data_IF_581701336506
#
_entry.id   IF_581701336506
#
_cell.length_a   1.000
_cell.length_b   1.000
_cell.length_c   1.000
_cell.angle_alpha   90.00
_cell.angle_beta   90.00
_cell.angle_gamma   90.00
#
_symmetry.space_group_name_H-M   'P 1'
#
loop_
_entity.id
_entity.type
_entity.pdbx_description
1 polymer ?
#
# COMPACT_ATOMS: atom_id res chain seq x y z
N UNK A 1 24.09 -8.36 7.25
CA UNK A 1 22.63 -9.04 7.10
C UNK A 1 21.79 -7.48 6.37
N UNK A 2 21.31 -7.94 5.08
CA UNK A 2 20.82 -7.01 4.44
C UNK A 2 19.46 -6.36 5.01
N UNK A 3 19.74 -5.06 5.35
CA UNK A 3 18.44 -4.21 5.73
C UNK A 3 17.25 -4.18 5.02
N UNK A 4 16.32 -4.42 5.19
CA UNK A 4 14.61 -4.46 4.74
C UNK A 4 14.04 -3.51 5.20
N UNK A 5 13.09 -2.44 4.83
CA UNK A 5 12.19 -2.00 5.15
C UNK A 5 10.66 -2.56 3.79
N UNK A 6 9.46 -2.63 4.54
CA UNK A 6 8.86 -3.34 3.41
C UNK A 6 7.17 -1.74 3.73
N UNK A 7 6.62 -1.48 2.57
CA UNK A 7 5.86 -0.27 2.22
C UNK A 7 4.78 -1.21 1.80
N UNK A 8 3.81 -1.04 2.45
CA UNK A 8 2.09 -1.76 2.47
C UNK A 8 1.39 -0.37 2.06
N UNK A 9 0.84 -0.56 0.64
CA UNK A 9 -0.68 0.12 0.64
C UNK A 9 -1.56 -0.11 1.12
N UNK A 10 -2.36 0.42 2.05
CA UNK A 10 -3.59 -0.22 2.71
C UNK A 10 -4.21 -0.54 2.26
N UNK A 11 -5.16 0.49 1.23
CA UNK A 11 -6.38 0.51 0.49
C UNK A 11 -6.03 -0.81 -1.01
N UNK A 12 -5.03 -0.18 -1.54
CA UNK A 12 -4.85 -1.76 -2.50
C UNK A 12 -4.59 -3.31 -2.11
N UNK A 13 -3.88 -3.33 -0.88
CA UNK A 13 -3.74 -4.59 -0.38
C UNK A 13 -5.36 -4.99 -0.18
N UNK A 14 -6.18 -4.19 0.75
CA UNK A 14 -7.30 -4.22 0.94
C UNK A 14 -8.62 -4.87 0.07
N UNK A 15 -8.54 -3.90 -1.00
CA UNK A 15 -9.49 -4.17 -2.17
C UNK A 15 -8.85 -5.65 -2.72
N UNK A 16 -7.50 -5.51 -3.30
CA UNK A 16 -7.24 -6.75 -3.65
C UNK A 16 -7.77 -7.67 -2.90
N UNK A 17 -7.47 -8.42 -1.48
CA UNK A 17 -8.14 -9.10 -0.56
C UNK A 17 -9.82 -9.37 -0.75
N UNK A 18 -10.58 -8.20 -1.05
CA UNK A 18 -12.00 -8.28 -1.68
C UNK A 18 -12.02 -8.60 -2.61
N UNK A 19 -11.81 -8.60 -3.43
CA UNK A 19 -11.58 -8.89 -5.20
C UNK A 19 -11.88 -10.02 -5.42
N UNK A 20 -10.53 -10.96 -4.64
CA UNK A 20 -10.21 -12.12 -4.10
C UNK A 20 -11.51 -12.95 -3.46
N UNK A 21 -12.34 -12.26 -2.71
CA UNK A 21 -13.19 -13.16 -1.30
C UNK A 21 -12.46 -13.22 -0.38
N UNK A 22 -11.19 -13.01 0.16
CA UNK A 22 -10.45 -13.69 0.52
C UNK A 22 -10.34 -12.66 2.34
N UNK A 23 -12.08 -12.88 2.87
CA UNK A 23 -12.12 -12.25 4.13
C UNK A 23 -11.44 -12.85 5.17
N UNK A 24 -10.98 -14.15 5.13
CA UNK A 24 -9.58 -14.43 6.52
C UNK A 24 -8.63 -13.91 6.74
N UNK A 25 -8.38 -12.72 5.33
CA UNK A 25 -7.00 -11.84 5.81
C UNK A 25 -7.53 -10.59 5.67
N UNK A 26 -8.35 -10.19 5.97
CA UNK A 26 -9.20 -8.77 6.47
C UNK A 26 -8.23 -8.82 8.06
N UNK A 27 -7.94 -9.50 8.95
CA UNK A 27 -7.18 -9.37 9.96
C UNK A 27 -6.03 -9.29 10.09
N UNK A 28 -4.99 -9.70 8.84
CA UNK A 28 -3.44 -10.42 8.40
C UNK A 28 -2.98 -9.00 9.38
N UNK A 29 -2.14 -9.90 10.12
CA UNK A 29 -1.38 -8.90 10.53
C UNK A 29 0.53 -8.72 9.76
N UNK A 30 0.36 -7.58 9.00
CA UNK A 30 1.13 -7.09 8.62
C UNK A 30 2.30 -6.74 8.97
N UNK A 31 2.85 -6.75 9.75
CA UNK A 31 4.08 -7.41 10.32
C UNK A 31 4.60 -8.71 10.20
N UNK A 32 4.10 -9.58 10.56
CA UNK A 32 4.26 -11.07 10.04
C UNK A 32 4.22 -11.41 8.77
N UNK A 33 3.32 -10.91 7.79
CA UNK A 33 3.58 -11.07 6.41
C UNK A 33 4.61 -10.16 5.70
N UNK A 34 5.32 -9.29 6.41
CA UNK A 34 6.32 -8.40 5.86
C UNK A 34 7.57 -9.35 6.02
N UNK A 35 7.41 -10.07 7.76
CA UNK A 35 9.02 -10.97 8.00
C UNK A 35 8.89 -11.92 7.19
N UNK A 36 7.52 -12.70 6.57
CA UNK A 36 7.44 -13.76 5.68
C UNK A 36 8.06 -13.70 4.65
N UNK A 37 8.09 -12.76 4.38
CA UNK A 37 8.53 -12.40 2.59
C UNK A 37 10.19 -11.84 2.73
N UNK A 38 10.99 -11.99 3.63
CA UNK A 38 12.44 -11.42 4.30
C UNK A 38 13.06 -13.00 4.03
N UNK A 39 14.36 -13.24 3.41
CA UNK A 39 15.17 -14.00 3.07
C UNK A 39 15.78 -14.39 4.37
N UNK A 40 16.72 -15.52 4.63
CA UNK A 40 17.23 -15.76 5.87
C UNK A 40 18.31 -15.05 6.18
N UNK A 41 19.15 -14.13 5.16
CA UNK A 41 20.43 -12.96 5.13
C UNK A 41 19.87 -11.97 5.23
N UNK A 42 18.30 -11.62 5.70
CA UNK A 42 17.85 -10.10 5.74
C UNK A 42 16.98 -9.79 7.05
N UNK A 43 17.16 -8.25 7.35
CA UNK A 43 16.86 -7.92 8.62
C UNK A 43 15.31 -6.76 8.45
N UNK A 44 14.46 -7.43 9.32
CA UNK A 44 13.82 -6.51 9.02
C UNK A 44 13.92 -5.28 9.46
N UNK A 45 14.28 -3.91 9.46
CA UNK A 45 14.31 -2.68 10.22
C UNK A 45 12.91 -1.99 10.16
N UNK A 46 12.01 -1.78 9.28
CA UNK A 46 10.49 -1.30 9.96
C UNK A 46 9.39 -1.67 8.62
N UNK A 47 8.32 -1.62 8.88
CA UNK A 47 6.82 -2.01 8.49
C UNK A 47 6.47 -0.61 8.57
N UNK A 48 6.22 -0.40 6.77
CA UNK A 48 5.64 1.05 6.98
C UNK A 48 3.69 1.08 6.22
N UNK A 49 2.74 1.59 6.84
CA UNK A 49 1.79 1.09 6.45
C UNK A 49 1.34 2.31 6.18
N UNK A 50 0.69 2.23 4.89
CA UNK A 50 -0.22 3.79 4.04
C UNK A 50 -1.78 3.42 3.93
N UNK A 51 -2.56 4.45 4.93
CA UNK A 51 -4.09 4.30 4.54
C UNK A 51 -4.56 5.21 5.00
N UNK A 52 -6.05 5.80 4.68
CA UNK A 52 -6.59 6.98 5.03
C UNK A 52 -7.98 6.00 6.15
N UNK A 53 -7.84 7.19 7.16
CA UNK A 53 -9.42 6.85 8.00
C UNK A 53 -10.65 7.00 7.52
N UNK A 54 -11.37 5.77 7.16
CA UNK A 54 -12.81 5.43 6.55
C UNK A 54 -13.47 7.02 7.60
N UNK A 55 -14.61 7.33 6.42
CA UNK A 55 -15.51 8.56 8.13
C UNK A 55 -16.90 7.68 7.98
N UNK A 56 -17.25 6.75 7.60
CA UNK A 56 -18.78 6.40 7.01
C UNK A 56 -18.28 5.19 6.12
N UNK A 57 -19.46 3.87 6.72
CA UNK A 57 -20.57 3.62 7.46
C UNK A 57 -19.77 3.61 8.68
N UNK A 58 -20.18 3.92 9.79
CA UNK A 58 -20.36 3.85 11.23
C UNK A 58 -19.31 2.42 11.99
N UNK A 59 -19.68 1.22 10.91
CA UNK A 59 -19.46 -0.14 11.16
C UNK A 59 -17.75 -0.52 10.31
N UNK A 60 -18.00 0.60 9.30
CA UNK A 60 -16.72 -0.13 8.78
C UNK A 60 -15.64 0.93 9.42
N UNK A 61 -15.61 2.32 9.94
CA UNK A 61 -15.11 2.94 10.81
C UNK A 61 -14.91 2.45 12.00
N UNK A 62 -15.79 1.90 12.90
CA UNK A 62 -15.32 0.81 13.86
C UNK A 62 -14.22 -0.49 13.34
N UNK A 63 -14.33 -1.02 12.86
CA UNK A 63 -13.81 -2.43 12.04
C UNK A 63 -12.04 -1.72 11.84
N UNK A 64 -12.15 -0.43 11.02
CA UNK A 64 -11.09 0.08 10.63
C UNK A 64 -10.17 0.75 11.78
N UNK A 65 -10.97 1.10 12.82
CA UNK A 65 -10.12 1.96 14.26
C UNK A 65 -9.44 0.64 15.14
N UNK A 66 -10.29 -0.69 15.22
CA UNK A 66 -9.77 -1.22 15.63
C UNK A 66 -8.68 -2.37 15.07
N UNK A 67 -9.00 -2.41 13.80
CA UNK A 67 -7.36 -3.17 13.47
C UNK A 67 -6.13 -2.15 13.18
N UNK A 68 -6.77 -0.66 13.06
CA UNK A 68 -5.47 -0.18 13.24
C UNK A 68 -4.84 0.19 14.37
N UNK A 69 -5.49 0.07 15.64
CA UNK A 69 -5.43 0.41 17.08
C UNK A 69 -4.65 -1.07 17.13
N UNK A 70 -4.66 -2.15 16.65
CA UNK A 70 -4.44 -3.20 16.50
C UNK A 70 -2.59 -3.24 15.85
N UNK A 71 -2.38 -2.72 15.11
CA UNK A 71 -1.60 -2.67 14.00
C UNK A 71 -0.59 -2.04 14.80
N UNK A 72 -0.84 -0.68 15.78
CA UNK A 72 -0.26 0.53 16.06
C UNK A 72 0.77 -0.07 17.91
N UNK A 73 0.19 -1.61 18.28
CA UNK A 73 1.21 -1.94 18.79
C UNK A 73 2.21 -2.62 18.85
N UNK A 74 2.33 -2.75 17.83
CA UNK A 74 3.17 -3.29 17.04
C UNK A 74 5.10 -2.79 16.94
N UNK A 75 5.77 -2.75 17.52
CA UNK A 75 7.32 -2.91 17.64
C UNK A 75 7.78 -2.80 16.07
N UNK A 76 8.23 -1.62 15.09
CA UNK A 76 9.08 -1.45 14.12
C UNK A 76 7.78 -1.36 13.05
N UNK A 77 7.02 -1.02 13.50
CA UNK A 77 5.61 -0.84 12.24
C UNK A 77 5.29 0.76 12.97
N UNK A 78 4.59 1.40 11.42
CA UNK A 78 4.46 3.00 11.33
C UNK A 78 3.18 2.92 10.46
N UNK A 79 2.38 3.66 11.16
CA UNK A 79 1.82 3.97 10.10
C UNK A 79 1.88 5.63 9.36
N UNK A 80 1.46 5.45 8.06
CA UNK A 80 1.07 6.80 8.14
C UNK A 80 -0.14 7.33 7.11
N UNK A 81 -1.05 8.20 7.16
CA UNK A 81 -2.25 8.68 7.35
C UNK A 81 -2.24 9.37 5.99
N UNK A 82 -2.93 8.83 4.52
CA UNK A 82 -3.54 10.34 4.00
C UNK A 82 -4.55 10.41 4.46
N UNK A 83 -4.84 11.23 2.99
CA UNK A 83 -6.14 12.19 3.39
C UNK A 83 -7.81 11.82 2.71
N UNK A 84 -8.51 11.44 3.66
CA UNK A 84 -10.13 11.24 3.20
C UNK A 84 -10.64 12.32 2.82
N UNK A 85 -10.84 12.53 1.38
CA UNK A 85 -11.83 14.15 1.22
C UNK A 85 -12.81 13.12 0.76
N UNK A 86 -14.04 13.59 1.39
CA UNK A 86 -15.58 13.62 1.10
C UNK A 86 -15.17 14.64 -0.49
N UNK A 87 -15.55 13.51 -1.74
CA UNK A 87 -16.01 14.16 -3.05
C UNK A 87 -17.40 14.17 -3.02
N UNK A 88 -18.14 14.88 -3.65
CA UNK A 88 -19.56 14.72 -4.12
C UNK A 88 -19.47 14.47 -5.66
N UNK A 89 -19.85 13.37 -6.40
CA UNK A 89 -20.25 13.19 -7.63
C UNK A 89 -21.83 13.54 -7.61
N UNK A 90 -21.68 14.61 -8.80
CA UNK A 90 -23.36 14.48 -9.19
C UNK A 90 -23.34 13.93 -10.25
N UNK A 91 -24.51 13.08 -10.45
CA UNK A 91 -25.38 12.52 -11.54
C UNK A 91 -25.51 13.29 -12.71
N UNK A 92 -24.74 13.31 -13.64
CA UNK A 92 -25.22 13.89 -15.12
C UNK A 92 -26.64 13.81 -15.71
N UNK A 93 -27.32 12.41 -15.26
CA UNK A 93 -28.65 12.33 -15.60
C UNK A 93 -29.63 12.93 -14.81
N UNK A 94 -29.53 12.77 -13.78
CA UNK A 94 -30.52 13.49 -12.38
C UNK A 94 -30.29 14.26 -11.41
N UNK A 95 -29.16 14.85 -11.82
CA UNK A 95 -28.91 16.04 -10.38
C UNK A 95 -28.16 15.27 -9.40
N UNK A 96 -28.35 13.96 -9.05
CA UNK A 96 -28.27 13.23 -7.63
C UNK A 96 -27.15 13.36 -7.48
N UNK A 97 -26.78 14.14 -5.88
CA UNK A 97 -25.44 13.74 -5.39
C UNK A 97 -24.87 12.63 -4.80
N UNK A 98 -23.75 11.72 -5.07
CA UNK A 98 -23.30 11.00 -4.66
C UNK A 98 -22.28 10.72 -3.97
N UNK A 99 -21.95 11.12 -2.98
CA UNK A 99 -20.79 10.94 -1.91
C UNK A 99 -19.87 10.26 -1.94
N UNK A 100 -18.98 10.16 -2.94
CA UNK A 100 -17.61 9.17 -3.36
C UNK A 100 -16.28 9.52 -2.79
N UNK A 101 -16.15 9.67 -1.75
CA UNK A 101 -15.05 9.51 -0.94
C UNK A 101 -13.66 9.41 -1.46
N UNK A 102 -12.56 10.02 -1.83
CA UNK A 102 -11.48 9.33 -2.24
C UNK A 102 -10.37 9.64 -1.69
N UNK A 103 -9.77 8.38 -1.53
CA UNK A 103 -8.01 8.49 -0.87
C UNK A 103 -7.12 9.44 -1.48
N UNK A 104 -6.90 10.29 -0.69
CA UNK A 104 -5.93 11.41 -1.06
C UNK A 104 -4.16 10.81 -0.84
N UNK A 105 -3.01 11.41 -1.48
CA UNK A 105 -1.83 11.35 -0.87
C UNK A 105 -1.53 10.36 -0.49
N UNK A 106 -1.59 8.51 -0.37
CA UNK A 106 -0.95 7.74 -0.25
C UNK A 106 -0.29 7.04 -0.89
N UNK A 107 -0.48 7.88 -2.30
CA UNK A 107 1.11 6.87 -3.09
C UNK A 107 2.25 8.59 -3.14
N UNK A 108 1.51 9.83 -2.92
CA UNK A 108 2.61 10.87 -1.90
C UNK A 108 3.31 10.38 -1.10
N UNK A 109 2.72 9.81 -0.02
CA UNK A 109 3.65 9.71 1.29
C UNK A 109 4.18 8.61 0.94
N UNK A 110 3.84 7.53 0.01
CA UNK A 110 4.45 6.43 -0.25
C UNK A 110 6.00 6.47 -1.15
N UNK A 111 6.04 7.79 -2.12
CA UNK A 111 6.73 8.30 -2.74
C UNK A 111 7.78 8.89 -1.72
N UNK A 112 7.27 10.02 -1.30
CA UNK A 112 8.21 10.69 0.11
C UNK A 112 8.61 9.68 0.82
N UNK A 113 8.50 8.70 1.78
CA UNK A 113 8.92 8.06 2.78
C UNK A 113 10.30 6.84 1.78
N UNK A 114 9.72 6.55 0.86
CA UNK A 114 10.87 5.28 0.38
C UNK A 114 11.95 6.35 -0.51
N UNK A 115 12.29 7.50 -0.70
CA UNK A 115 13.04 8.46 -1.21
C UNK A 115 13.64 8.87 -0.06
N UNK A 116 13.08 9.26 1.04
CA UNK A 116 13.57 9.63 2.47
C UNK A 116 14.32 8.65 2.45
N UNK A 117 14.00 7.85 2.91
CA UNK A 117 14.50 6.43 3.71
C UNK A 117 16.18 5.77 2.92
N UNK A 118 15.67 5.99 1.29
CA UNK A 118 16.93 5.70 0.22
C UNK A 118 18.09 6.60 0.64
N UNK A 119 17.77 8.10 0.99
CA UNK A 119 18.72 9.12 0.94
C UNK A 119 19.27 8.92 1.80
N UNK A 120 18.39 8.76 3.51
CA UNK A 120 19.22 8.36 4.70
C UNK A 120 19.52 6.81 4.69
N UNK A 121 20.17 6.24 3.87
CA UNK A 121 20.46 4.79 4.34
C UNK A 121 19.84 3.86 5.01
N UNK A 122 18.39 4.32 5.23
CA UNK A 122 17.70 3.29 6.08
C UNK A 122 17.60 1.86 5.29
N UNK A 123 17.39 1.49 4.26
CA UNK A 123 17.58 0.16 3.74
C UNK A 123 18.29 0.02 2.60
N UNK A 124 19.15 -1.25 2.37
CA UNK A 124 19.50 -1.97 1.30
C UNK A 124 18.31 -2.86 0.24
N UNK A 125 17.47 -3.29 0.82
CA UNK A 125 16.31 -3.87 0.10
C UNK A 125 14.83 -2.95 0.78
N UNK A 126 13.90 -2.44 -0.53
CA UNK A 126 12.63 -2.14 -0.17
C UNK A 126 11.57 -3.03 -0.87
N UNK A 127 10.67 -3.79 -0.15
CA UNK A 127 9.83 -4.17 -0.49
C UNK A 127 8.35 -3.61 -0.66
N UNK A 128 7.66 -3.03 -2.03
CA UNK A 128 6.61 -2.49 -1.80
C UNK A 128 5.60 -3.76 -2.20
N UNK A 129 4.26 -3.33 -1.44
CA UNK A 129 3.09 -4.51 -1.59
C UNK A 129 2.00 -3.62 -1.73
N UNK A 130 1.79 -3.20 -2.88
CA UNK A 130 1.10 -2.34 -4.37
C UNK A 130 1.03 -2.89 -5.29
N UNK A 131 -0.41 -3.40 -5.93
CA UNK A 131 -0.73 -3.03 -7.63
C UNK A 131 -0.80 -1.87 -8.22
N UNK A 132 -0.41 -1.05 -7.30
CA UNK A 132 -0.96 0.59 -8.01
C UNK A 132 0.53 1.36 -9.22
N UNK A 133 0.22 1.16 -10.21
CA UNK A 133 1.26 1.66 -11.50
C UNK A 133 1.38 3.27 -11.27
N UNK A 134 0.95 4.06 -10.38
CA UNK A 134 1.64 5.05 -10.44
C UNK A 134 3.03 5.45 -9.31
N UNK A 135 3.05 4.65 -8.25
CA UNK A 135 4.22 3.61 -7.45
C UNK A 135 5.39 3.57 -8.77
N UNK A 136 5.32 3.21 -10.05
CA UNK A 136 6.83 2.98 -10.80
C UNK A 136 7.31 4.43 -10.77
N UNK A 137 6.82 5.82 -10.75
CA UNK A 137 7.94 6.66 -11.06
C UNK A 137 9.03 6.94 -10.15
N UNK A 138 8.19 6.96 -8.58
CA UNK A 138 9.24 6.80 -7.22
C UNK A 138 10.20 5.52 -6.88
N UNK A 139 9.61 4.44 -7.80
CA UNK A 139 10.48 3.42 -7.64
C UNK A 139 11.81 3.48 -8.62
N UNK A 140 11.55 3.78 -10.07
CA UNK A 140 12.46 4.15 -11.28
C UNK A 140 13.45 5.50 -10.59
N UNK A 141 12.69 6.24 -9.71
CA UNK A 141 13.80 7.27 -9.16
C UNK A 141 14.67 6.80 -8.28
N UNK A 142 14.23 5.93 -7.42
CA UNK A 142 14.68 5.16 -6.66
C UNK A 142 15.98 4.81 -7.31
N UNK A 143 16.12 3.71 -8.14
CA UNK A 143 16.84 3.13 -8.76
C UNK A 143 17.97 3.56 -9.46
N UNK A 144 17.34 5.20 -10.09
CA UNK A 144 18.15 5.92 -10.65
C UNK A 144 18.64 6.55 -9.99
N UNK A 145 19.14 7.16 -8.45
CA UNK A 145 19.47 8.03 -7.90
C UNK A 145 20.41 6.64 -6.87
N UNK A 146 20.00 5.78 -6.58
CA UNK A 146 20.58 4.73 -5.48
C UNK A 146 20.50 3.46 -6.05
N UNK A 147 21.86 3.08 -6.76
CA UNK A 147 21.81 1.77 -7.80
C UNK A 147 21.65 0.66 -6.85
N UNK A 148 22.85 0.77 -5.94
CA UNK A 148 23.05 0.21 -4.96
C UNK A 148 21.52 -0.46 -3.85
N UNK A 149 20.48 0.54 -4.22
CA UNK A 149 19.41 0.00 -3.32
C UNK A 149 18.94 -1.01 -4.32
N UNK A 150 18.33 -2.38 -3.93
CA UNK A 150 17.27 -3.15 -4.45
C UNK A 150 15.62 -2.86 -4.31
N UNK A 151 14.88 -3.18 -4.89
CA UNK A 151 13.46 -2.65 -4.90
C UNK A 151 12.66 -4.10 -5.23
N UNK A 152 11.73 -5.24 -4.57
CA UNK A 152 11.86 -6.14 -4.66
C UNK A 152 10.10 -5.68 -5.12
N UNK A 153 9.76 -5.91 -6.45
CA UNK A 153 8.70 -6.17 -7.48
C UNK A 153 7.23 -6.10 -5.88
N UNK A 154 6.50 -5.33 -6.38
CA UNK A 154 4.84 -5.47 -5.77
C UNK A 154 4.66 -6.87 -5.91
N UNK A 155 4.32 -7.68 -4.34
CA UNK A 155 3.71 -8.72 -4.43
C UNK A 155 2.43 -9.09 -3.98
N UNK A 156 1.84 -8.18 -5.52
CA UNK A 156 0.54 -9.09 -5.58
C UNK A 156 0.10 -9.73 -6.87
N UNK A 157 -0.40 -10.62 -6.71
CA UNK A 157 -0.84 -11.55 -7.74
C UNK A 157 -0.96 -10.81 -8.80
N UNK A 158 0.08 -12.01 -9.92
CA UNK A 158 0.14 -11.37 -11.53
C UNK A 158 -0.99 -10.83 -12.32
N UNK A 159 -2.29 -10.65 -12.16
CA UNK A 159 -3.38 -10.93 -12.31
C UNK A 159 -4.50 -9.91 -11.46
N UNK A 160 -5.28 -9.03 -12.01
CA UNK A 160 -5.82 -7.83 -11.37
C UNK A 160 -6.94 -7.65 -12.54
N UNK A 161 -8.36 -8.24 -12.13
CA UNK A 161 -9.39 -8.03 -13.01
C UNK A 161 -10.55 -6.35 -13.03
N UNK A 162 -10.37 -5.80 -13.53
CA UNK A 162 -11.64 -4.56 -13.56
C UNK A 162 -12.47 -4.41 -13.72
N UNK A 163 -13.12 -3.73 -13.11
CA UNK A 163 -14.80 -4.01 -13.30
C UNK A 163 -15.42 -3.93 -14.69
N UNK A 164 -14.84 -3.30 -15.57
CA UNK A 164 -14.90 -3.29 -17.28
C UNK A 164 -14.41 -3.74 -17.97
N UNK A 165 -14.00 -5.31 -17.20
CA UNK A 165 -13.27 -6.93 -17.74
C UNK A 165 -12.03 -6.33 -17.96
N UNK A 166 -11.56 -5.49 -17.67
CA UNK A 166 -10.02 -4.82 -18.83
C UNK A 166 -9.23 -6.17 -17.18
N UNK A 167 -8.11 -6.49 -17.75
CA UNK A 167 -7.35 -7.32 -16.44
C UNK A 167 -6.13 -6.97 -16.57
N UNK A 168 -5.51 -5.96 -15.46
CA UNK A 168 -4.23 -5.21 -15.62
C UNK A 168 -3.71 -7.10 -15.27
N UNK A 169 -2.33 -6.89 -15.59
CA UNK A 169 -1.61 -8.19 -16.07
C UNK A 169 -0.24 -7.37 -15.60
N UNK A 170 0.64 -7.79 -14.75
CA UNK A 170 1.77 -7.65 -14.12
C UNK A 170 2.57 -7.70 -15.81
N UNK A 171 3.10 -6.23 -16.24
CA UNK A 171 3.81 -6.70 -17.10
C UNK A 171 5.36 -7.18 -17.38
N UNK A 172 5.68 -7.85 -18.18
CA UNK A 172 6.89 -8.83 -18.41
C UNK A 172 7.79 -8.30 -18.11
N UNK A 173 7.92 -6.70 -18.76
CA UNK A 173 9.25 -6.14 -18.30
C UNK A 173 8.60 -4.41 -18.16
N UNK A 174 9.16 -3.63 -17.34
CA UNK A 174 8.69 -2.57 -17.07
C UNK A 174 9.64 -1.45 -17.91
N UNK A 175 8.78 -1.28 -18.92
CA UNK A 175 9.53 -0.12 -19.88
C UNK A 175 8.80 1.29 -19.45
#
# INVERSE_FOLDING_TARGET
MEKVIVYIDGFNLYFGLKEKKWKRYYWLNLQKLAKALLKEDQKLIMTKYFTSRVSFPPDKVKRQTTFIEALETLKKFKIYYGHYLPNDIECYKCGNIIPKPNEKMTDVNIAVEMLTDAFKDRFDRAILISADSDLSAPIKKVKKLFPEKRIANSVFPDRLKKLDGFILRRPDEWK
#
